data_IF_454468780942
#
_entry.id   IF_454468780942
#
_cell.length_a   1.000
_cell.length_b   1.000
_cell.length_c   1.000
_cell.angle_alpha   90.00
_cell.angle_beta   90.00
_cell.angle_gamma   90.00
#
_symmetry.space_group_name_H-M   'P 1'
#
loop_
_entity.id
_entity.type
_entity.pdbx_description
1 polymer ?
#
# COMPACT_ATOMS: atom_id res chain seq x y z
N UNK A 1 -17.48 31.09 -21.23
CA UNK A 1 -16.44 30.01 -21.30
C UNK A 1 -14.75 30.33 -20.86
N UNK A 2 -14.59 30.68 -19.66
CA UNK A 2 -12.92 30.20 -19.03
C UNK A 2 -12.94 29.42 -18.00
N UNK A 3 -13.41 28.95 -17.34
CA UNK A 3 -13.21 28.15 -16.10
C UNK A 3 -12.89 26.60 -16.21
N UNK A 4 -13.50 25.98 -17.68
CA UNK A 4 -12.93 24.47 -17.45
C UNK A 4 -11.07 24.31 -17.80
N UNK A 5 -10.37 24.75 -18.14
CA UNK A 5 -9.03 25.09 -18.70
C UNK A 5 -7.69 24.66 -17.70
N UNK A 6 -8.22 25.06 -16.49
CA UNK A 6 -7.22 25.25 -14.64
C UNK A 6 -7.39 23.63 -13.94
N UNK A 7 -8.62 23.06 -14.47
CA UNK A 7 -8.72 21.67 -13.82
C UNK A 7 -8.34 20.83 -14.29
N UNK A 8 -8.23 20.96 -15.72
CA UNK A 8 -7.45 19.53 -16.09
C UNK A 8 -6.27 19.57 -16.26
N UNK A 9 -5.12 20.57 -16.00
CA UNK A 9 -3.90 21.22 -15.77
C UNK A 9 -3.10 20.20 -15.05
N UNK A 10 -4.41 20.75 -13.45
CA UNK A 10 -3.84 20.18 -11.75
C UNK A 10 -3.66 18.41 -12.08
N UNK A 11 -5.12 17.66 -12.54
CA UNK A 11 -5.25 16.73 -12.97
C UNK A 11 -4.15 15.80 -13.63
N UNK A 12 -3.69 16.38 -14.52
CA UNK A 12 -2.35 16.36 -15.69
C UNK A 12 -0.98 16.13 -14.82
N UNK A 13 -0.80 16.48 -13.73
CA UNK A 13 0.32 16.51 -12.34
C UNK A 13 0.24 14.87 -11.69
N UNK A 14 -0.91 15.05 -11.59
CA UNK A 14 -1.37 13.88 -10.39
C UNK A 14 -1.46 12.58 -11.06
N UNK A 15 -1.82 12.33 -12.39
CA UNK A 15 -1.97 11.07 -13.50
C UNK A 15 -0.54 11.18 -13.54
N UNK A 16 0.17 11.81 -13.68
CA UNK A 16 1.72 11.69 -14.11
C UNK A 16 2.70 10.95 -12.49
N UNK A 17 2.14 11.60 -11.92
CA UNK A 17 3.08 10.95 -10.18
C UNK A 17 2.37 9.86 -9.88
N UNK A 18 1.07 9.61 -10.29
CA UNK A 18 0.17 7.86 -10.09
C UNK A 18 0.71 7.07 -11.14
N UNK A 19 0.99 7.29 -12.27
CA UNK A 19 1.79 6.61 -13.13
C UNK A 19 3.02 5.91 -12.90
N UNK A 20 4.16 6.76 -11.91
CA UNK A 20 5.57 6.93 -11.88
C UNK A 20 5.21 5.87 -10.40
N UNK A 21 3.96 6.17 -9.33
CA UNK A 21 4.19 5.20 -8.21
C UNK A 21 3.62 3.78 -8.71
N UNK A 22 2.97 3.62 -9.81
CA UNK A 22 2.49 2.43 -10.43
C UNK A 22 3.83 1.50 -10.78
N UNK A 23 4.67 2.78 -11.70
CA UNK A 23 6.03 2.15 -12.37
C UNK A 23 6.63 1.55 -11.42
N UNK A 24 6.90 2.56 -9.88
CA UNK A 24 7.78 1.70 -8.95
C UNK A 24 7.19 0.85 -8.32
N UNK A 25 5.91 0.52 -8.14
CA UNK A 25 4.98 -0.88 -7.75
C UNK A 25 4.92 -2.02 -8.60
N UNK A 26 6.00 -1.68 -9.79
CA UNK A 26 5.63 -2.34 -10.99
C UNK A 26 6.92 -3.46 -11.73
N UNK A 27 8.51 -2.34 -11.03
CA UNK A 27 9.61 -3.24 -11.58
C UNK A 27 10.58 -3.26 -9.73
N UNK A 28 11.72 -3.81 -9.84
CA UNK A 28 12.28 -4.69 -10.28
C UNK A 28 12.57 -5.88 -9.78
N UNK A 29 12.29 -7.35 -10.65
CA UNK A 29 12.58 -8.32 -10.37
C UNK A 29 14.16 -8.94 -10.96
N UNK A 30 14.84 -8.44 -10.24
CA UNK A 30 16.39 -8.95 -10.32
C UNK A 30 17.30 -8.97 -9.18
N UNK A 31 16.79 -9.61 -8.11
CA UNK A 31 18.42 -9.91 -7.26
C UNK A 31 19.02 -10.99 -7.40
N UNK A 32 20.35 -10.41 -8.51
CA UNK A 32 21.00 -11.80 -8.60
C UNK A 32 22.11 -11.92 -6.96
N UNK A 33 21.77 -13.46 -7.18
CA UNK A 33 22.63 -13.80 -5.97
C UNK A 33 23.50 -14.53 -6.38
N UNK A 34 24.80 -14.20 -5.54
CA UNK A 34 25.75 -13.92 -5.77
C UNK A 34 27.02 -14.08 -4.04
N UNK A 35 27.01 -15.32 -3.79
CA UNK A 35 27.73 -15.55 -2.00
C UNK A 35 27.86 -16.71 -1.65
N UNK A 36 28.79 -17.58 -2.06
CA UNK A 36 28.83 -18.84 -1.33
C UNK A 36 29.23 -18.41 0.11
N UNK A 37 28.78 -18.74 1.03
CA UNK A 37 29.10 -18.91 2.57
C UNK A 37 29.39 -19.96 2.80
N UNK A 38 30.64 -20.48 3.48
CA UNK A 38 31.10 -21.55 4.32
C UNK A 38 30.81 -21.52 5.65
N UNK A 39 29.75 -22.47 5.87
CA UNK A 39 29.43 -22.55 7.53
C UNK A 39 30.62 -22.76 8.47
N UNK A 40 30.80 -22.03 10.07
CA UNK A 40 31.25 -22.06 11.08
C UNK A 40 30.53 -22.67 11.44
N UNK A 41 31.12 -24.07 12.82
CA UNK A 41 29.77 -24.06 14.00
C UNK A 41 29.75 -23.02 15.02
N UNK A 42 29.04 -22.17 15.11
CA UNK A 42 28.65 -21.11 16.66
C UNK A 42 27.39 -19.62 15.66
N UNK A 43 26.34 -20.31 15.33
CA UNK A 43 25.20 -19.33 15.15
C UNK A 43 24.19 -20.14 15.65
N UNK A 44 23.34 -19.95 16.73
CA UNK A 44 22.43 -20.66 17.08
C UNK A 44 20.97 -19.92 16.08
N UNK A 45 20.69 -19.61 14.94
CA UNK A 45 19.33 -19.21 14.49
C UNK A 45 18.61 -19.88 14.65
N UNK A 46 18.04 -19.50 15.50
CA UNK A 46 17.00 -20.01 16.04
C UNK A 46 16.03 -18.77 14.89
N UNK A 47 15.26 -19.74 14.31
CA UNK A 47 14.86 -20.01 13.43
C UNK A 47 13.41 -19.39 13.74
N UNK A 48 13.13 -18.17 13.85
CA UNK A 48 11.75 -17.89 14.10
C UNK A 48 10.85 -17.88 13.23
N UNK A 49 10.06 -18.78 13.49
CA UNK A 49 9.19 -18.74 12.63
C UNK A 49 7.88 -17.91 12.76
N UNK A 50 8.41 -16.35 12.12
CA UNK A 50 7.27 -15.42 12.54
C UNK A 50 5.80 -15.92 13.13
N UNK A 51 4.93 -15.72 13.63
CA UNK A 51 3.76 -15.70 14.02
C UNK A 51 3.48 -14.29 13.41
N UNK A 52 3.10 -14.03 12.11
CA UNK A 52 2.17 -13.40 11.70
C UNK A 52 1.18 -12.38 12.39
N UNK A 53 1.69 -11.32 12.93
CA UNK A 53 0.48 -10.55 13.78
C UNK A 53 -0.37 -10.68 13.55
N UNK A 54 -1.58 -10.21 14.20
CA UNK A 54 -3.13 -9.69 13.84
C UNK A 54 -3.17 -8.81 13.17
N UNK A 55 -1.97 -7.64 13.19
CA UNK A 55 -1.81 -6.46 12.63
C UNK A 55 -0.99 -6.29 10.91
N UNK A 56 -0.74 -7.63 10.84
CA UNK A 56 0.21 -8.40 9.72
C UNK A 56 -1.20 -8.59 8.93
N UNK A 57 -2.15 -9.72 9.45
CA UNK A 57 -3.00 -10.03 8.59
C UNK A 57 -4.17 -8.73 8.26
N UNK A 58 -4.55 -8.19 8.93
CA UNK A 58 -5.29 -7.15 8.70
C UNK A 58 -5.01 -5.85 7.51
N UNK A 59 -3.82 -5.81 7.71
CA UNK A 59 -3.02 -5.00 6.48
C UNK A 59 -2.79 -5.92 5.02
N UNK A 60 -2.48 -7.37 5.28
CA UNK A 60 -2.48 -8.06 3.62
C UNK A 60 -3.61 -8.29 3.46
N UNK A 61 -5.07 -8.63 3.98
CA UNK A 61 -6.34 -8.54 3.45
C UNK A 61 -6.57 -7.05 3.19
N UNK A 62 -6.84 -5.41 3.57
CA UNK A 62 -6.93 -5.22 3.12
C UNK A 62 -6.41 -4.03 2.05
N UNK A 63 -5.22 -4.27 1.32
CA UNK A 63 -4.57 -4.38 0.51
C UNK A 63 -5.59 -4.49 -0.98
N UNK A 64 -6.35 -6.13 -1.09
CA UNK A 64 -6.92 -6.44 -1.78
C UNK A 64 -8.42 -5.77 -1.97
N UNK A 65 -8.52 -5.89 -0.79
CA UNK A 65 -9.94 -5.03 -0.47
C UNK A 65 -9.86 -3.57 -1.44
N UNK A 66 -8.85 -2.71 -1.37
CA UNK A 66 -8.76 -1.40 -1.49
C UNK A 66 -8.43 -1.57 -3.28
N UNK A 67 -7.97 -2.84 -3.29
CA UNK A 67 -7.54 -2.88 -4.69
C UNK A 67 -8.43 -2.83 -5.58
N UNK A 68 -9.87 -3.65 -5.42
CA UNK A 68 -11.14 -4.01 -5.79
C UNK A 68 -11.90 -2.75 -5.89
N UNK A 69 -11.98 -1.50 -4.98
CA UNK A 69 -12.91 -0.49 -5.39
C UNK A 69 -11.83 0.37 -5.98
N UNK A 70 -10.51 0.64 -6.36
CA UNK A 70 -9.46 1.12 -6.76
C UNK A 70 -10.03 0.36 -8.58
N UNK A 71 -10.34 -0.66 -8.70
CA UNK A 71 -10.40 -1.02 -10.13
C UNK A 71 -11.74 -0.37 -10.61
N UNK A 72 -12.68 -1.20 -9.61
CA UNK A 72 -14.27 -0.19 -9.77
C UNK A 72 -14.48 1.19 -10.15
N UNK A 73 -13.87 1.69 -9.34
CA UNK A 73 -13.37 3.33 -9.91
C UNK A 73 -13.07 3.84 -10.78
N UNK A 74 -11.71 3.21 -11.34
CA UNK A 74 -11.52 3.43 -12.45
C UNK A 74 -11.82 2.82 -13.57
N UNK A 75 -12.64 1.59 -13.54
CA UNK A 75 -13.69 1.64 -14.80
C UNK A 75 -14.81 1.71 -15.40
N UNK A 76 -15.55 2.26 -13.80
CA UNK A 76 -16.62 3.15 -13.77
C UNK A 76 -17.10 4.00 -15.30
N UNK A 77 -17.84 3.72 -15.69
CA UNK A 77 -18.74 4.63 -16.54
C UNK A 77 -19.49 5.53 -16.70
N UNK A 78 -18.94 6.77 -15.48
CA UNK A 78 -19.52 8.06 -14.92
C UNK A 78 -19.76 9.13 -16.22
N UNK A 79 -21.04 9.05 -16.33
CA UNK A 79 -21.51 10.49 -16.54
C UNK A 79 -21.79 11.50 -15.96
N UNK A 80 -22.05 11.26 -14.48
CA UNK A 80 -22.20 12.50 -14.02
C UNK A 80 -21.30 13.37 -12.94
N UNK A 81 -21.03 14.37 -13.42
CA UNK A 81 -19.60 15.03 -12.57
C UNK A 81 -19.81 15.13 -11.85
N UNK A 82 -21.06 15.46 -10.85
CA UNK A 82 -20.78 15.06 -9.44
C UNK A 82 -20.16 13.80 -8.29
N UNK A 83 -20.22 12.75 -9.21
CA UNK A 83 -19.87 11.47 -8.86
C UNK A 83 -18.16 11.44 -9.37
N UNK A 84 -17.84 11.63 -10.50
CA UNK A 84 -16.68 11.54 -10.91
C UNK A 84 -15.49 11.74 -9.83
N UNK A 85 -15.85 12.87 -9.42
CA UNK A 85 -14.89 14.14 -7.98
C UNK A 85 -14.85 12.55 -7.11
N UNK A 86 -15.73 11.96 -5.85
CA UNK A 86 -15.94 11.18 -5.72
C UNK A 86 -14.78 9.92 -5.49
N UNK A 87 -15.08 9.56 -7.35
CA UNK A 87 -14.63 8.71 -7.60
C UNK A 87 -13.11 8.39 -7.77
N UNK A 88 -12.45 9.37 -8.09
CA UNK A 88 -11.18 10.26 -8.35
C UNK A 88 -10.74 10.00 -6.98
N UNK A 89 -11.19 10.51 -6.05
CA UNK A 89 -11.00 10.97 -4.72
C UNK A 89 -10.59 9.21 -3.73
N UNK A 90 -11.65 8.49 -3.81
CA UNK A 90 -11.62 7.10 -3.55
C UNK A 90 -10.05 6.65 -4.32
N UNK A 91 -10.14 6.98 -5.35
CA UNK A 91 -8.40 5.93 -5.95
C UNK A 91 -7.48 6.92 -5.02
N UNK A 92 -7.29 8.11 -5.25
CA UNK A 92 -6.24 8.77 -4.43
C UNK A 92 -5.94 8.26 -3.21
N UNK A 93 -7.00 8.33 -2.46
CA UNK A 93 -6.75 7.85 -1.01
C UNK A 93 -6.00 6.19 -0.79
N UNK A 94 -7.03 5.35 -1.39
CA UNK A 94 -7.01 3.84 -1.63
C UNK A 94 -5.29 3.73 -1.57
N UNK A 95 -5.19 4.19 -3.23
CA UNK A 95 -3.41 4.55 -3.32
C UNK A 95 -2.83 4.76 -2.93
N UNK A 96 -3.06 5.23 -1.85
CA UNK A 96 -2.05 6.40 -0.60
C UNK A 96 -2.05 5.39 0.57
N UNK A 97 -2.83 4.56 0.76
CA UNK A 97 -3.10 3.94 2.28
C UNK A 97 -2.60 2.32 1.92
N UNK A 98 -2.70 2.14 0.40
CA UNK A 98 -2.14 0.62 0.10
C UNK A 98 -0.16 0.73 -0.05
N UNK A 99 -0.02 1.76 -0.27
CA UNK A 99 1.23 1.85 -0.19
C UNK A 99 1.82 2.20 1.01
N UNK A 100 1.08 2.88 2.90
CA UNK A 100 1.17 2.74 3.40
C UNK A 100 1.10 1.14 4.12
N UNK A 101 -0.03 0.63 4.17
CA UNK A 101 -0.23 -0.64 4.52
C UNK A 101 1.15 -1.67 3.92
N UNK A 102 1.66 -1.67 2.76
CA UNK A 102 2.60 -2.12 2.66
C UNK A 102 4.22 -1.72 3.20
N UNK A 103 4.76 -0.54 3.10
CA UNK A 103 5.49 -0.07 4.19
C UNK A 103 5.16 -1.00 5.39
N UNK A 104 3.96 -0.77 5.96
CA UNK A 104 3.66 -1.45 7.49
C UNK A 104 4.48 -2.66 7.79
N UNK A 105 3.54 -3.97 6.48
CA UNK A 105 3.58 -4.84 6.59
C UNK A 105 5.25 -5.37 6.86
N UNK A 106 6.31 -4.26 5.43
CA UNK A 106 7.47 -4.93 5.76
C UNK A 106 8.45 -4.38 7.40
N UNK A 107 7.82 -3.88 7.62
CA UNK A 107 8.55 -3.33 9.45
C UNK A 107 7.82 -4.33 10.44
N UNK A 108 6.60 -4.75 10.13
CA UNK A 108 5.99 -5.79 11.01
C UNK A 108 6.43 -7.54 10.96
N UNK A 109 7.02 -7.67 9.60
CA UNK A 109 7.67 -8.78 9.99
C UNK A 109 9.04 -9.02 10.16
N UNK A 110 9.60 -7.93 10.50
CA UNK A 110 10.92 -7.82 10.77
C UNK A 110 11.12 -7.36 11.71
N UNK A 111 10.15 -6.72 12.34
CA UNK A 111 9.94 -6.60 13.76
C UNK A 111 8.60 -6.17 14.53
N UNK A 112 7.66 -7.56 14.75
CA UNK A 112 6.64 -7.34 15.48
C UNK A 112 6.61 -6.61 16.88
N UNK A 113 5.10 -6.27 17.07
CA UNK A 113 5.65 -5.70 18.88
C UNK A 113 5.67 -6.80 19.78
N UNK A 114 5.94 -6.21 20.93
CA UNK A 114 6.13 -7.74 22.06
C UNK A 114 5.09 -8.49 22.31
N UNK A 115 4.89 -9.69 22.41
CA UNK A 115 3.80 -10.75 22.77
C UNK A 115 2.85 -10.27 24.01
N UNK A 116 3.52 -9.31 25.03
CA UNK A 116 2.82 -8.64 26.16
C UNK A 116 2.48 -6.84 25.97
N UNK A 117 2.26 -6.17 24.74
CA UNK A 117 1.91 -5.17 24.33
C UNK A 117 0.74 -5.11 24.64
N UNK A 118 0.26 -3.85 25.22
CA UNK A 118 -1.56 -3.85 25.70
C UNK A 118 -1.89 -3.22 24.31
N UNK A 119 -3.07 -3.80 24.00
CA UNK A 119 -4.20 -3.37 23.17
C UNK A 119 -3.82 -1.76 23.31
N UNK A 120 -4.58 -1.04 21.79
CA UNK A 120 -4.69 0.45 21.52
C UNK A 120 -5.87 0.82 21.54
N UNK A 121 -6.37 1.60 22.08
CA UNK A 121 -7.88 2.01 21.95
C UNK A 121 -8.19 2.65 21.06
N UNK A 122 -9.12 2.53 20.10
CA UNK A 122 -9.60 3.28 19.04
C UNK A 122 -9.43 4.63 19.27
N UNK A 123 -9.43 5.81 17.85
CA UNK A 123 -9.75 6.81 18.00
C UNK A 123 -11.11 7.18 18.08
N UNK A 124 -11.76 8.52 18.83
CA UNK A 124 -12.89 8.29 18.82
C UNK A 124 -13.48 9.10 17.48
N UNK A 125 -15.10 8.84 17.36
CA UNK A 125 -15.26 9.61 15.69
C UNK A 125 -15.42 11.13 15.66
N UNK A 126 -14.41 11.81 14.99
CA UNK A 126 -14.99 13.00 14.74
C UNK A 126 -16.25 13.57 14.49
#
# INVERSE_FOLDING_TARGET
MRQGLRARRRNGRLRRGLQELRRKLQGDGNLKAGGRQRAGPFASISRRKGTRTMAYARFAAMIPHHSIAILTSERAHIHDPRVRKPADDIIDDQAREITEMKQLIVELSGNPPSSNAPDLPARPAK
#
